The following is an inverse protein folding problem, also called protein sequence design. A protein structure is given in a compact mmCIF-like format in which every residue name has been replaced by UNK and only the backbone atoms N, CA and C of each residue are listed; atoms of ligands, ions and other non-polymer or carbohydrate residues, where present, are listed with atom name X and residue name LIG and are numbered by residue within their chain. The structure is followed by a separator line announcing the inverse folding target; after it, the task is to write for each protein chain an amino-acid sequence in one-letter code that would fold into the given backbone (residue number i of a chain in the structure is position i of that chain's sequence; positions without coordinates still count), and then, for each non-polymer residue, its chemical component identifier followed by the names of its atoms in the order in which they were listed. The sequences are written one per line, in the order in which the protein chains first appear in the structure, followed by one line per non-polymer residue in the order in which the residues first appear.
data_IF_382743617232
#
_entry.id   IF_382743617232
#
_cell.length_a   1.000
_cell.length_b   1.000
_cell.length_c   1.000
_cell.angle_alpha   90.00
_cell.angle_beta   90.00
_cell.angle_gamma   90.00
#
_symmetry.space_group_name_H-M   'P 1'
#
loop_
_entity.id
_entity.type
_entity.pdbx_description
1 polymer ?
#
# COMPACT_ATOMS: atom_id res chain seq x y z
N UNK A 1 -1.07 8.51 -13.42
CA UNK A 1 0.16 7.42 -13.67
C UNK A 1 -0.11 6.06 -12.89
N UNK A 2 -0.12 5.17 -13.62
CA UNK A 2 0.06 3.68 -12.26
C UNK A 2 1.06 3.46 -11.79
N UNK A 3 1.32 2.75 -10.57
CA UNK A 3 2.25 3.10 -9.51
C UNK A 3 2.20 1.39 -8.91
N UNK A 4 3.38 0.60 -8.21
CA UNK A 4 3.54 -1.14 -8.20
C UNK A 4 3.76 -0.70 -7.13
N UNK A 5 3.84 -0.82 -6.09
CA UNK A 5 4.65 -1.05 -4.61
C UNK A 5 4.74 -2.29 -3.98
N UNK A 6 5.66 -2.69 -3.38
CA UNK A 6 5.89 -3.94 -2.85
C UNK A 6 5.30 -3.64 -1.12
N UNK A 7 3.97 -4.15 -1.00
CA UNK A 7 3.51 -3.75 0.09
C UNK A 7 4.71 -4.47 1.54
N UNK A 8 5.31 -5.29 1.58
CA UNK A 8 5.79 -6.11 2.29
C UNK A 8 7.48 -6.00 3.03
N UNK A 9 7.46 -5.27 1.96
CA UNK A 9 9.58 -4.81 2.19
C UNK A 9 9.14 -3.67 3.38
N UNK A 10 10.14 -3.77 3.89
CA UNK A 10 10.58 -2.65 5.17
C UNK A 10 10.39 -3.01 6.33
N UNK A 11 10.94 -2.58 7.44
CA UNK A 11 11.45 -2.82 9.16
C UNK A 11 9.47 -2.28 9.46
N UNK A 12 8.54 -1.26 8.62
CA UNK A 12 7.49 -1.16 9.29
C UNK A 12 6.31 -1.66 8.26
N UNK A 13 6.63 -2.63 7.27
CA UNK A 13 5.85 -3.24 6.48
C UNK A 13 4.96 -4.25 6.96
N UNK A 14 3.10 -3.94 7.12
CA UNK A 14 2.88 -3.71 5.39
C UNK A 14 2.65 -2.74 5.93
N UNK A 15 1.98 -2.00 7.19
CA UNK A 15 1.46 -0.99 7.66
C UNK A 15 1.83 0.42 7.04
N UNK A 16 3.38 0.97 7.19
CA UNK A 16 3.69 2.15 7.03
C UNK A 16 3.32 2.20 5.41
N UNK A 17 3.84 1.09 4.69
CA UNK A 17 3.33 0.79 3.40
C UNK A 17 2.26 1.37 2.83
N UNK A 18 1.53 0.76 3.16
CA UNK A 18 0.02 0.85 2.78
C UNK A 18 -0.45 2.11 3.06
N UNK A 19 -0.38 2.84 4.69
CA UNK A 19 -0.56 4.06 4.51
C UNK A 19 0.08 5.26 3.93
N UNK A 20 1.52 4.92 3.74
CA UNK A 20 1.78 6.08 3.10
C UNK A 20 1.48 6.07 1.31
N UNK A 21 0.77 4.15 0.46
CA UNK A 21 0.16 4.89 -0.59
C UNK A 21 -1.22 4.96 -0.51
N UNK A 22 -1.75 4.97 0.68
CA UNK A 22 -3.30 5.56 0.65
C UNK A 22 -3.31 6.90 0.54
N UNK A 23 -2.42 8.02 1.28
CA UNK A 23 -2.28 9.38 1.48
C UNK A 23 -1.31 9.88 -0.41
N UNK A 24 -0.55 9.31 -0.69
CA UNK A 24 -0.40 9.64 -1.66
C UNK A 24 -1.32 9.21 -2.95
N UNK A 25 -2.44 8.00 -3.21
CA UNK A 25 -2.96 7.91 -4.13
C UNK A 25 -4.64 8.81 -3.55
N UNK A 26 -4.46 9.61 -2.72
CA UNK A 26 -5.73 10.64 -2.41
C UNK A 26 -4.77 12.25 -2.51
N UNK A 27 -3.72 12.51 -2.47
CA UNK A 27 -3.17 13.65 -2.92
C UNK A 27 -2.79 13.68 -4.08
N UNK A 28 -2.10 12.62 -5.05
CA UNK A 28 -1.72 12.85 -6.14
C UNK A 28 -2.38 12.31 -6.98
N UNK A 29 -2.66 12.61 -8.64
CA UNK A 29 -3.21 11.91 -9.51
C UNK A 29 -2.73 10.57 -9.74
N UNK A 30 -2.63 9.80 -9.10
CA UNK A 30 -1.91 8.38 -9.33
C UNK A 30 -2.98 7.17 -8.79
N UNK A 31 -2.79 6.00 -9.23
CA UNK A 31 -3.42 4.83 -8.93
C UNK A 31 -2.42 3.84 -8.30
N UNK A 32 -2.29 3.06 -7.33
CA UNK A 32 -1.49 2.20 -6.63
C UNK A 32 -1.71 0.87 -6.80
N UNK A 33 -1.21 0.23 -7.36
CA UNK A 33 -1.09 -1.63 -6.44
C UNK A 33 -0.28 -1.89 -6.19
N UNK A 34 -0.63 -2.44 -4.81
CA UNK A 34 -0.16 -2.84 -3.74
C UNK A 34 0.13 -4.55 -4.32
N UNK A 35 1.62 -4.83 -4.13
CA UNK A 35 1.67 -6.27 -4.29
C UNK A 35 2.58 -6.73 -2.56
N UNK A 36 2.07 -8.10 -2.78
CA UNK A 36 2.33 -8.76 -1.40
C UNK A 36 1.43 -9.87 -1.17
N UNK A 37 1.26 -10.03 -0.04
CA UNK A 37 0.56 -11.44 0.88
C UNK A 37 -0.98 -10.99 0.43
N UNK A 38 -1.88 -10.94 -0.50
CA UNK A 38 -3.07 -10.53 -0.22
C UNK A 38 -4.02 -10.46 1.07
N UNK A 39 -3.73 -11.54 1.74
CA UNK A 39 -4.67 -11.65 3.10
C UNK A 39 -3.82 -10.68 4.17
N UNK A 40 -2.83 -10.84 4.06
CA UNK A 40 -2.18 -9.56 5.16
C UNK A 40 -2.27 -7.99 4.64
N UNK A 41 -2.63 -7.76 3.39
CA UNK A 41 -2.97 -6.47 2.94
C UNK A 41 -3.80 -6.28 3.22
N UNK A 42 -5.48 -7.24 2.58
CA UNK A 42 -6.67 -6.61 2.77
C UNK A 42 -6.88 -6.78 4.52
N UNK A 43 -6.47 -7.41 5.26
CA UNK A 43 -6.79 -7.35 7.03
C UNK A 43 -6.03 -5.70 7.54
N UNK A 44 -4.89 -5.50 6.69
CA UNK A 44 -4.62 -4.09 7.13
C UNK A 44 -5.49 -2.71 6.94
N UNK A 45 -5.47 -3.09 5.70
CA UNK A 45 -6.83 -2.23 4.72
C UNK A 45 -8.10 -1.77 5.41
N UNK A 46 -8.53 -2.90 5.95
CA UNK A 46 -9.86 -2.78 7.20
C UNK A 46 -9.43 -2.65 8.74
N UNK A 47 -8.63 -2.45 8.88
CA UNK A 47 -8.35 -1.97 10.46
C UNK A 47 -8.32 -0.29 10.32
#
# INVERSE_FOLDING_TARGET
MKLIVDAMGGDYAPGEIIKGSINSARDLDVHIVLVGQQDVIEKELIR
#
